data_IF_679069445953
#
_entry.id   IF_679069445953
#
_cell.length_a   1.000
_cell.length_b   1.000
_cell.length_c   1.000
_cell.angle_alpha   90.00
_cell.angle_beta   90.00
_cell.angle_gamma   90.00
#
_symmetry.space_group_name_H-M   'P 1'
#
loop_
_entity.id
_entity.type
_entity.pdbx_description
1 polymer ?
#
# COMPACT_ATOMS: atom_id res chain seq x y z
N UNK A 1 15.32 -15.47 -2.34
CA UNK A 1 14.16 -14.46 -2.26
C UNK A 1 12.91 -15.16 -2.49
N UNK A 2 12.73 -16.23 -1.96
CA UNK A 2 11.41 -17.05 -2.16
C UNK A 2 10.24 -17.01 -1.57
N UNK A 3 10.52 -16.15 -0.03
CA UNK A 3 9.69 -15.45 0.51
C UNK A 3 8.88 -14.72 0.51
N UNK A 4 8.96 -13.75 -0.49
CA UNK A 4 7.97 -12.48 -0.81
C UNK A 4 6.86 -12.88 -2.26
N UNK A 5 7.47 -13.84 -3.01
CA UNK A 5 6.26 -14.24 -3.99
C UNK A 5 4.90 -14.21 -3.66
N UNK A 6 4.26 -14.68 -2.32
CA UNK A 6 2.81 -14.36 -2.63
C UNK A 6 2.47 -13.08 -2.15
N UNK A 7 3.30 -12.42 -1.31
CA UNK A 7 2.81 -10.73 -1.07
C UNK A 7 2.49 -10.12 -2.80
N UNK A 8 3.85 -10.43 -3.61
CA UNK A 8 3.94 -9.34 -4.54
C UNK A 8 2.84 -9.59 -5.52
N UNK A 9 2.41 -11.38 -5.77
CA UNK A 9 1.49 -11.57 -6.59
C UNK A 9 0.16 -10.98 -6.10
N UNK A 10 0.11 -10.87 -4.66
CA UNK A 10 -1.28 -10.03 -4.15
C UNK A 10 -1.43 -8.95 -4.47
N UNK A 11 -0.12 -7.89 -4.45
CA UNK A 11 -0.15 -6.54 -4.27
C UNK A 11 0.09 -6.47 -6.18
N UNK A 12 0.10 -7.32 -7.17
CA UNK A 12 0.30 -6.77 -8.80
C UNK A 12 -1.92 -7.71 -8.91
N UNK A 13 -2.66 -7.74 -8.11
CA UNK A 13 -3.93 -7.95 -8.96
C UNK A 13 -4.36 -6.43 -8.14
N UNK A 14 -4.21 -6.25 -7.11
CA UNK A 14 -4.79 -4.73 -6.97
C UNK A 14 -4.47 -3.90 -7.22
N UNK A 15 -3.12 -3.43 -8.13
CA UNK A 15 -2.81 -2.86 -9.38
C UNK A 15 -3.46 -2.95 -10.35
N UNK A 16 -3.59 -4.12 -10.77
CA UNK A 16 -3.87 -4.92 -11.97
C UNK A 16 -5.98 -4.37 -12.12
N UNK A 17 -6.59 -3.93 -10.49
CA UNK A 17 -7.99 -3.67 -10.34
C UNK A 17 -7.62 -2.21 -10.17
N UNK A 18 -6.84 -1.52 -9.73
CA UNK A 18 -6.99 -0.23 -9.42
C UNK A 18 -6.66 -0.04 -11.13
N UNK A 19 -5.39 -0.15 -12.22
CA UNK A 19 -5.73 0.01 -13.34
C UNK A 19 -6.66 0.04 -14.36
N UNK A 20 -7.68 -0.80 -14.04
CA UNK A 20 -9.35 -1.10 -14.07
C UNK A 20 -10.48 -0.25 -14.15
N UNK A 21 -10.11 0.20 -13.02
CA UNK A 21 -10.91 1.39 -12.18
C UNK A 21 -11.00 2.57 -13.07
N UNK A 22 -9.25 2.99 -13.13
CA UNK A 22 -8.65 4.33 -13.40
C UNK A 22 -9.26 4.09 -15.34
N UNK A 23 -9.00 3.47 -15.55
CA UNK A 23 -9.63 3.75 -17.13
C UNK A 23 -11.28 4.47 -17.11
N UNK A 24 -12.12 4.03 -16.04
CA UNK A 24 -13.14 4.52 -16.08
C UNK A 24 -13.23 5.76 -15.48
N UNK A 25 -11.93 6.35 -14.83
CA UNK A 25 -12.43 7.44 -13.61
C UNK A 25 -11.09 8.81 -14.26
N UNK A 26 -11.89 9.82 -14.93
CA UNK A 26 -11.58 10.78 -15.58
C UNK A 26 -10.65 11.75 -14.42
N UNK A 27 -10.98 11.83 -13.38
CA UNK A 27 -10.26 12.54 -12.11
C UNK A 27 -9.32 12.20 -11.34
N UNK A 28 -8.48 11.19 -12.02
CA UNK A 28 -7.68 10.71 -10.86
C UNK A 28 -7.83 10.05 -9.32
N UNK A 29 -8.91 9.69 -8.88
CA UNK A 29 -9.26 9.53 -7.48
C UNK A 29 -9.23 7.88 -7.16
N UNK A 30 -9.24 7.26 -7.85
CA UNK A 30 -8.25 5.48 -7.97
C UNK A 30 -7.40 5.07 -6.90
N UNK A 31 -6.28 6.47 -7.03
CA UNK A 31 -4.94 6.76 -6.71
C UNK A 31 -4.95 6.57 -4.96
N UNK A 32 -5.89 7.47 -4.57
CA UNK A 32 -6.49 7.81 -3.63
C UNK A 32 -7.59 6.35 -2.38
N UNK A 33 -8.41 5.90 -3.45
CA UNK A 33 -8.98 5.55 -3.43
C UNK A 33 -8.36 4.25 -2.75
N UNK A 34 -7.65 3.92 -3.66
CA UNK A 34 -6.32 2.56 -2.77
C UNK A 34 -5.48 2.39 -1.60
N UNK A 35 -5.20 3.96 -1.68
CA UNK A 35 -4.63 4.27 -0.29
C UNK A 35 -5.40 4.56 0.88
N UNK A 36 -7.01 4.52 0.48
CA UNK A 36 -7.58 4.64 1.50
C UNK A 36 -8.07 3.41 2.00
N UNK A 37 -8.55 2.25 0.46
CA UNK A 37 -8.40 0.85 1.01
C UNK A 37 -7.95 0.36 1.71
N UNK A 38 -6.45 0.15 1.59
CA UNK A 38 -5.34 -0.35 1.93
C UNK A 38 -5.34 0.25 3.96
N UNK A 39 -5.53 1.41 4.07
CA UNK A 39 -5.59 1.95 5.31
C UNK A 39 -6.52 0.90 5.95
N UNK A 40 -7.93 1.11 5.26
CA UNK A 40 -9.22 0.45 6.14
C UNK A 40 -9.12 -0.98 6.82
N UNK A 41 -8.08 -1.79 5.42
CA UNK A 41 -7.67 -3.25 5.41
C UNK A 41 -6.66 -3.12 6.63
N UNK A 42 -6.13 -2.39 6.71
CA UNK A 42 -4.70 -2.59 7.76
C UNK A 42 -5.24 -2.14 9.24
N UNK A 43 -6.40 -1.44 9.25
CA UNK A 43 -6.83 -1.18 10.38
C UNK A 43 -7.64 -2.44 10.56
N UNK A 44 -8.47 -3.20 9.66
CA UNK A 44 -9.26 -4.71 10.51
C UNK A 44 -8.12 -5.51 10.50
N UNK A 45 -7.18 -6.06 9.93
CA UNK A 45 -6.26 -6.55 9.99
C UNK A 45 -5.37 -6.75 12.00
N UNK A 46 -5.43 -5.28 12.26
CA UNK A 46 -5.21 -4.99 13.76
C UNK A 46 -5.59 -4.86 14.42
N UNK A 47 -7.05 -5.31 14.05
CA UNK A 47 -8.60 -5.53 14.58
C UNK A 47 -8.59 -6.81 15.28
N UNK A 48 -8.26 -7.45 14.38
CA UNK A 48 -8.65 -9.43 14.34
C UNK A 48 -7.31 -9.95 15.66
N UNK A 49 -6.66 -9.36 15.78
CA UNK A 49 -5.43 -9.19 17.07
C UNK A 49 -5.45 -8.95 18.74
N UNK A 50 -6.63 -7.69 18.20
CA UNK A 50 -6.14 -6.87 19.48
C UNK A 50 -7.75 -6.78 19.88
N UNK A 51 -8.31 -7.21 21.44
CA UNK A 51 -9.59 -7.12 21.89
C UNK A 51 -10.36 -5.57 22.38
N UNK A 52 -8.86 -4.53 22.65
CA UNK A 52 -8.70 -3.37 22.39
C UNK A 52 -8.04 -2.78 21.70
N UNK A 53 -8.73 -2.34 20.32
CA UNK A 53 -7.89 -1.65 19.69
C UNK A 53 -7.12 -0.06 19.65
N UNK A 54 -8.26 0.47 20.82
CA UNK A 54 -8.18 2.20 21.42
C UNK A 54 -6.53 1.87 21.69
N UNK A 55 -6.44 0.79 23.20
CA UNK A 55 -5.05 1.10 23.56
C UNK A 55 -3.66 0.88 23.35
N UNK A 56 -4.11 0.39 22.03
CA UNK A 56 -2.88 0.34 21.17
C UNK A 56 -2.70 1.14 20.19
N UNK A 57 -3.38 2.15 19.77
CA UNK A 57 -4.06 2.46 18.79
C UNK A 57 -2.23 3.07 18.50
N UNK A 58 -1.42 4.11 19.08
CA UNK A 58 -0.98 5.28 18.88
C UNK A 58 0.61 3.75 17.95
N UNK A 59 1.23 3.19 18.90
CA UNK A 59 1.70 2.16 18.03
C UNK A 59 1.57 1.45 17.28
N UNK A 60 0.00 0.74 17.14
CA UNK A 60 0.03 -0.15 15.61
C UNK A 60 -0.29 0.80 14.79
N UNK A 61 -0.85 2.24 14.50
CA UNK A 61 -0.89 3.51 13.43
C UNK A 61 1.15 3.63 13.28
N UNK A 62 1.38 4.01 14.17
CA UNK A 62 3.30 4.06 14.07
C UNK A 62 3.42 2.87 12.96
N UNK A 63 3.11 1.85 13.93
CA UNK A 63 4.15 0.54 12.40
C UNK A 63 3.60 0.70 11.53
N UNK A 64 2.17 0.97 11.30
CA UNK A 64 1.86 0.28 9.80
C UNK A 64 2.24 1.59 8.70
N UNK A 65 2.41 3.07 9.18
CA UNK A 65 2.66 3.90 8.53
C UNK A 65 4.23 4.02 8.36
N UNK A 66 5.42 3.39 8.88
CA UNK A 66 6.43 3.07 8.74
C UNK A 66 7.14 2.46 7.52
N UNK A 67 6.23 0.74 8.22
CA UNK A 67 6.06 -0.16 6.96
C UNK A 67 5.58 0.55 5.59
N UNK A 68 4.97 1.50 5.50
CA UNK A 68 3.97 1.96 4.23
C UNK A 68 5.17 3.02 3.71
N UNK A 69 5.87 3.62 4.61
CA UNK A 69 6.85 4.35 3.97
C UNK A 69 8.17 3.75 3.28
N UNK A 70 8.70 2.70 4.13
CA UNK A 70 9.77 2.12 3.74
C UNK A 70 9.41 1.42 2.42
N UNK A 71 8.46 1.23 1.80
CA UNK A 71 7.67 0.77 0.68
C UNK A 71 7.53 1.45 -0.23
N UNK A 72 7.20 2.59 0.00
CA UNK A 72 7.03 3.75 -0.93
C UNK A 72 8.72 4.82 -1.42
N UNK A 73 9.40 4.71 -0.34
CA UNK A 73 10.73 5.41 -0.33
C UNK A 73 11.37 4.44 -1.32
N UNK A 74 11.01 3.08 -1.19
CA UNK A 74 12.05 1.79 -2.48
C UNK A 74 11.31 2.11 -3.84
N UNK A 75 9.88 2.28 -3.58
CA UNK A 75 9.44 2.20 -5.38
C UNK A 75 9.80 3.90 -5.49
N UNK A 76 10.27 5.38 -4.93
CA UNK A 76 10.18 6.18 -5.49
C UNK A 76 11.52 6.12 -5.72
N UNK A 77 12.90 5.91 -5.36
CA UNK A 77 14.08 5.86 -5.83
C UNK A 77 14.11 4.81 -6.73
N UNK A 78 13.20 3.42 -7.25
CA UNK A 78 13.25 2.98 -8.42
C UNK A 78 12.93 3.77 -9.62
N UNK A 79 11.77 4.76 -9.37
CA UNK A 79 11.17 5.15 -10.37
C UNK A 79 12.16 6.35 -10.51
N UNK A 80 12.70 6.87 -10.14
CA UNK A 80 13.69 7.99 -10.02
C UNK A 80 15.33 7.38 -10.69
N UNK A 81 15.83 6.32 -10.37
CA UNK A 81 16.27 5.90 -10.87
C UNK A 81 16.15 5.81 -12.29
N UNK A 82 15.15 4.99 -12.76
CA UNK A 82 14.26 4.42 -14.15
C UNK A 82 14.56 5.91 -14.91
N UNK A 83 13.67 6.82 -14.30
CA UNK A 83 13.69 8.25 -14.83
C UNK A 83 15.15 8.63 -15.47
N UNK A 84 15.89 8.61 -14.91
CA UNK A 84 17.39 9.15 -14.93
C UNK A 84 18.17 8.26 -15.67
N UNK A 85 17.97 7.27 -16.26
CA UNK A 85 18.77 6.15 -16.86
C UNK A 85 18.34 6.13 -18.43
N UNK A 86 16.69 6.94 -18.32
CA UNK A 86 15.88 7.32 -19.59
C UNK A 86 15.79 8.22 -20.17
N UNK A 87 17.13 8.78 -19.75
CA UNK A 87 17.07 10.36 -20.79
C UNK A 87 18.81 10.43 -21.06
#
# INVERSE_FOLDING_TARGET
>A
MSGYQPLFSAADQFIALANQLAQQDPNGTVGAALRYAAARYSAFEASTGNADLSAVRGPTVAAIVEDFRKMLEHNVDDYSRRLAAGR
#
